data_IF_988105806420
#
_entry.id   IF_988105806420
#
_cell.length_a   1.000
_cell.length_b   1.000
_cell.length_c   1.000
_cell.angle_alpha   90.00
_cell.angle_beta   90.00
_cell.angle_gamma   90.00
#
_symmetry.space_group_name_H-M   'P 1'
#
loop_
_entity.id
_entity.type
_entity.pdbx_description
1 polymer ?
#
# COMPACT_ATOMS: atom_id res chain seq x y z
N UNK A 1 -26.40 -36.33 35.14
CA UNK A 1 -25.12 -35.88 34.00
C UNK A 1 -25.76 -35.85 33.28
N UNK A 2 -25.54 -34.63 32.67
CA UNK A 2 -26.37 -34.41 31.18
C UNK A 2 -25.07 -33.50 30.33
N UNK A 3 -24.98 -34.69 29.40
CA UNK A 3 -24.29 -34.46 28.32
C UNK A 3 -24.16 -33.57 27.33
N UNK A 4 -24.15 -32.64 27.03
CA UNK A 4 -23.86 -31.16 26.09
C UNK A 4 -23.06 -32.07 24.91
N UNK A 5 -23.62 -32.33 23.73
CA UNK A 5 -22.83 -32.19 22.43
C UNK A 5 -22.66 -31.01 21.56
N UNK A 6 -21.80 -30.59 21.95
CA UNK A 6 -21.37 -29.34 20.96
C UNK A 6 -21.17 -29.98 19.29
N UNK A 7 -22.27 -29.10 18.98
CA UNK A 7 -22.15 -28.91 17.49
C UNK A 7 -21.63 -28.36 16.89
N UNK A 8 -20.24 -28.78 16.74
CA UNK A 8 -19.47 -27.88 15.40
C UNK A 8 -20.24 -27.56 14.17
N UNK A 9 -20.51 -26.47 13.50
CA UNK A 9 -21.00 -26.03 12.22
C UNK A 9 -19.61 -25.79 11.44
N UNK A 10 -19.35 -26.84 11.10
CA UNK A 10 -18.12 -26.77 10.22
C UNK A 10 -18.42 -25.81 8.73
N UNK A 11 -18.07 -24.45 8.93
CA UNK A 11 -18.12 -23.32 8.44
C UNK A 11 -17.05 -24.29 6.60
N UNK A 12 -17.53 -24.71 6.04
CA UNK A 12 -17.02 -24.80 4.54
C UNK A 12 -16.12 -23.37 4.44
N UNK A 13 -15.37 -24.00 4.50
CA UNK A 13 -13.68 -22.39 3.83
C UNK A 13 -14.08 -22.42 2.22
N UNK A 14 -14.41 -21.25 1.86
CA UNK A 14 -14.21 -21.47 0.61
C UNK A 14 -12.60 -21.26 0.19
N UNK A 15 -12.47 -22.41 -0.51
CA UNK A 15 -10.75 -22.61 -0.55
C UNK A 15 -10.40 -21.49 -2.26
N UNK A 16 -11.87 -20.46 -2.66
CA UNK A 16 -11.26 -19.81 -3.38
C UNK A 16 -10.86 -18.73 -2.92
N UNK A 17 -10.75 -18.01 -1.68
CA UNK A 17 -10.27 -17.17 -0.99
C UNK A 17 -9.42 -17.37 0.64
N UNK A 18 -8.52 -16.22 0.10
CA UNK A 18 -7.30 -16.59 1.81
C UNK A 18 -7.66 -14.96 2.59
N UNK A 19 -7.96 -15.11 3.59
CA UNK A 19 -7.86 -13.78 4.30
C UNK A 19 -7.17 -13.75 5.36
N UNK A 20 -5.65 -13.12 5.29
CA UNK A 20 -5.05 -13.03 6.53
C UNK A 20 -5.18 -11.64 7.65
N UNK A 21 -4.53 -11.49 8.64
CA UNK A 21 -4.65 -10.35 9.49
C UNK A 21 -3.70 -10.03 9.75
N UNK A 22 -2.89 -9.05 10.06
CA UNK A 22 -1.67 -8.52 10.95
C UNK A 22 -2.62 -7.44 11.94
N UNK A 23 -1.79 -7.59 13.13
CA UNK A 23 -1.60 -6.50 14.27
C UNK A 23 -1.04 -6.13 15.12
N UNK A 24 -0.15 -4.76 15.12
CA UNK A 24 1.05 -4.82 16.13
C UNK A 24 1.47 -3.51 16.37
N UNK A 25 1.31 -3.17 17.59
CA UNK A 25 2.15 -2.21 18.30
C UNK A 25 3.36 -1.52 17.75
N UNK A 26 3.19 -0.53 17.10
CA UNK A 26 4.51 0.25 16.38
C UNK A 26 4.75 1.77 17.19
N UNK A 27 4.41 1.60 18.36
CA UNK A 27 4.68 2.83 19.32
C UNK A 27 6.22 3.11 19.46
N UNK A 28 6.82 2.68 19.05
CA UNK A 28 8.90 2.68 19.19
C UNK A 28 9.13 2.91 18.16
N UNK A 29 7.97 2.80 16.84
CA UNK A 29 9.08 2.75 15.55
C UNK A 29 8.92 4.42 14.98
N UNK A 30 9.80 5.03 14.48
CA UNK A 30 9.89 6.46 13.65
C UNK A 30 9.30 6.45 12.59
N UNK A 31 9.59 5.28 11.95
CA UNK A 31 9.52 4.94 10.36
C UNK A 31 9.05 3.21 10.53
N UNK A 32 7.54 3.65 9.56
CA UNK A 32 7.19 2.10 8.82
C UNK A 32 7.77 1.33 7.60
N UNK A 33 7.76 0.59 7.48
CA UNK A 33 8.53 0.16 5.98
C UNK A 33 7.45 -1.04 5.31
N UNK A 34 7.29 -0.79 4.44
CA UNK A 34 5.96 -1.95 3.51
C UNK A 34 6.74 -2.06 2.28
N UNK A 35 6.56 -3.61 2.20
CA UNK A 35 7.41 -4.49 1.15
C UNK A 35 6.13 -5.32 0.42
N UNK A 36 5.53 -4.68 -0.83
CA UNK A 36 4.50 -5.71 -1.06
C UNK A 36 4.35 -5.84 -2.54
N UNK A 37 3.97 -7.16 -2.97
CA UNK A 37 4.01 -7.53 -4.03
C UNK A 37 3.43 -6.96 -4.99
N UNK A 38 2.28 -7.22 -5.14
CA UNK A 38 0.66 -7.12 -5.86
C UNK A 38 0.00 -6.49 -5.22
N UNK A 39 -0.96 -5.95 -5.73
CA UNK A 39 -2.26 -5.80 -5.54
C UNK A 39 -2.75 -4.34 -5.41
N UNK A 40 -4.74 -4.10 -5.16
CA UNK A 40 -5.18 -2.89 -4.92
C UNK A 40 -4.53 -2.99 -3.66
N UNK A 41 -3.59 -1.95 -2.84
CA UNK A 41 -3.51 -1.51 -1.98
C UNK A 41 -4.32 -0.05 -1.15
N UNK A 42 -4.81 -0.29 -0.17
CA UNK A 42 -5.41 1.34 0.47
C UNK A 42 -4.50 1.49 1.71
N UNK A 43 -4.21 2.27 2.01
CA UNK A 43 -3.47 2.68 3.27
C UNK A 43 -3.84 4.08 3.99
N UNK A 44 -4.19 3.86 5.06
CA UNK A 44 -4.97 5.08 5.60
C UNK A 44 -4.46 5.49 7.05
N UNK A 45 -3.57 6.78 6.86
CA UNK A 45 -3.87 7.20 8.38
C UNK A 45 -4.17 7.01 9.61
N UNK A 46 -3.92 6.81 10.82
CA UNK A 46 -5.01 7.00 11.51
C UNK A 46 -4.64 7.68 13.35
N UNK A 47 -5.05 8.10 14.28
CA UNK A 47 -4.31 8.13 15.57
C UNK A 47 -4.35 6.88 16.35
N UNK A 48 -3.41 6.54 16.84
CA UNK A 48 -3.13 5.53 17.50
C UNK A 48 -1.39 4.98 17.46
N UNK A 49 -0.83 4.20 17.87
CA UNK A 49 0.51 3.66 18.02
C UNK A 49 0.07 1.76 17.10
N UNK A 50 -0.95 1.44 16.45
CA UNK A 50 -1.02 -0.20 15.94
C UNK A 50 -1.20 0.29 14.28
N UNK A 51 -0.28 -0.74 14.11
CA UNK A 51 -0.54 -0.85 12.59
C UNK A 51 -1.63 -2.07 12.59
N UNK A 52 -2.34 -1.79 11.56
CA UNK A 52 -3.64 -2.78 11.43
C UNK A 52 -3.54 -3.49 9.38
N UNK A 53 -3.29 -4.45 9.07
CA UNK A 53 -3.15 -4.52 7.72
C UNK A 53 -4.03 -6.10 7.93
N UNK A 54 -5.31 -6.10 7.12
CA UNK A 54 -6.11 -7.29 6.20
C UNK A 54 -5.74 -7.79 4.83
N UNK A 55 -5.47 -8.49 4.67
CA UNK A 55 -5.32 -9.17 2.71
C UNK A 55 -6.12 -9.84 2.59
N UNK A 56 -6.91 -9.66 1.80
CA UNK A 56 -7.73 -10.70 0.83
C UNK A 56 -7.46 -11.21 -0.22
N UNK A 57 -7.21 -12.33 -0.46
CA UNK A 57 -6.24 -12.99 -1.94
C UNK A 57 -8.28 -13.77 -1.96
N UNK A 58 -8.23 -13.57 -3.41
CA UNK A 58 -9.53 -14.21 -4.31
C UNK A 58 -8.97 -14.96 -5.59
N UNK A 59 -9.40 -16.23 -6.16
CA UNK A 59 -8.79 -16.64 -6.90
C UNK A 59 -9.69 -15.94 -8.54
N UNK A 60 -8.93 -15.72 -8.93
CA UNK A 60 -9.57 -15.33 -10.90
C UNK A 60 -10.08 -16.32 -11.64
N UNK A 61 -10.19 -17.88 -11.33
CA UNK A 61 -10.44 -18.50 -11.96
C UNK A 61 -11.27 -19.82 -11.22
N UNK A 62 -12.70 -20.21 -10.99
CA UNK A 62 -13.58 -21.01 -10.53
C UNK A 62 -12.58 -22.45 -10.02
N UNK A 63 -10.93 -22.76 -10.12
CA UNK A 63 -10.64 -23.66 -9.50
C UNK A 63 -9.54 -23.50 -8.49
N UNK A 64 -10.20 -23.53 -7.08
CA UNK A 64 -9.49 -23.07 -6.09
C UNK A 64 -8.00 -23.87 -6.04
N UNK A 65 -7.82 -25.19 -6.92
CA UNK A 65 -6.68 -25.69 -6.91
C UNK A 65 -4.96 -24.97 -7.66
N UNK A 66 -5.87 -24.02 -8.23
CA UNK A 66 -4.54 -23.23 -8.75
C UNK A 66 -3.89 -21.81 -7.38
N UNK A 67 -4.93 -21.71 -7.03
CA UNK A 67 -4.37 -20.64 -6.33
C UNK A 67 -4.01 -20.85 -4.69
N UNK A 68 -4.03 -22.35 -4.46
CA UNK A 68 -3.90 -22.75 -3.46
C UNK A 68 -2.37 -22.61 -2.65
N UNK A 69 -1.74 -22.85 -3.62
CA UNK A 69 -0.37 -23.03 -3.65
C UNK A 69 0.59 -21.28 -3.15
N UNK A 70 -0.33 -20.26 -3.72
CA UNK A 70 0.14 -19.22 -2.84
C UNK A 70 -0.61 -19.07 -2.02
N UNK A 71 -1.82 -19.05 -1.35
CA UNK A 71 -2.44 -19.06 -0.14
C UNK A 71 -2.04 -19.85 0.72
N UNK A 72 -1.39 -20.91 0.50
CA UNK A 72 -0.05 -21.34 2.00
C UNK A 72 1.03 -20.86 2.30
N UNK A 73 1.79 -20.26 1.17
CA UNK A 73 2.45 -19.34 1.03
C UNK A 73 2.36 -17.46 1.84
N UNK A 74 0.81 -17.04 1.58
CA UNK A 74 0.65 -15.79 1.83
C UNK A 74 0.65 -15.74 3.24
N UNK A 75 1.44 -14.31 4.02
CA UNK A 75 2.11 -14.73 5.05
C UNK A 75 2.58 -13.08 5.28
N UNK A 76 2.74 -12.48 6.14
CA UNK A 76 3.21 -11.61 6.96
C UNK A 76 4.65 -11.70 7.40
N UNK A 77 5.52 -11.42 7.18
CA UNK A 77 7.02 -11.24 7.79
C UNK A 77 6.98 -9.89 8.41
N UNK A 78 7.67 -9.80 9.76
CA UNK A 78 8.03 -8.69 10.32
C UNK A 78 9.40 -8.31 11.37
N UNK A 79 9.89 -7.13 10.92
CA UNK A 79 10.86 -6.93 11.70
C UNK A 79 10.81 -5.33 12.76
N UNK A 80 10.52 -5.57 14.17
CA UNK A 80 10.19 -4.35 15.02
C UNK A 80 11.18 -3.54 15.61
N UNK A 81 11.78 -2.62 15.74
CA UNK A 81 12.38 -1.70 15.95
C UNK A 81 12.00 0.17 15.99
N UNK A 82 13.19 0.80 16.12
CA UNK A 82 13.18 2.26 15.38
C UNK A 82 12.72 2.33 13.86
N UNK A 83 12.86 1.56 13.06
CA UNK A 83 12.24 1.12 11.71
C UNK A 83 11.72 -0.12 11.97
N UNK A 84 10.00 0.01 11.87
CA UNK A 84 9.33 -1.46 11.79
C UNK A 84 9.01 -1.98 10.45
N UNK A 85 9.34 -3.13 9.56
CA UNK A 85 9.57 -3.71 8.52
C UNK A 85 8.73 -4.47 8.73
N UNK A 86 7.86 -4.70 7.57
CA UNK A 86 6.27 -5.57 7.36
C UNK A 86 6.77 -5.94 5.80
N UNK A 87 6.76 -7.15 5.43
CA UNK A 87 6.59 -7.60 4.27
C UNK A 87 5.26 -9.02 3.86
N UNK A 88 4.56 -8.77 2.59
CA UNK A 88 3.93 -9.58 2.86
C UNK A 88 4.71 -10.56 1.54
N UNK A 89 4.54 -11.56 1.62
CA UNK A 89 4.94 -13.10 1.23
C UNK A 89 3.75 -13.50 0.29
N UNK A 90 4.08 -14.53 -1.02
CA UNK A 90 5.20 -14.38 -1.69
C UNK A 90 5.99 -12.80 -2.20
N UNK A 91 7.38 -12.45 -2.07
CA UNK A 91 7.52 -11.37 -2.57
C UNK A 91 7.97 -11.31 -4.46
N UNK A 92 7.18 -12.63 -4.70
CA UNK A 92 7.32 -12.38 -6.58
C UNK A 92 6.33 -11.71 -6.84
N UNK A 93 6.40 -11.22 -7.80
CA UNK A 93 4.64 -10.94 -8.30
C UNK A 93 4.50 -11.51 -9.58
N UNK A 94 5.35 -12.32 -10.26
CA UNK A 94 4.52 -13.07 -11.35
C UNK A 94 3.56 -14.58 -10.15
N UNK A 95 4.33 -14.79 -9.23
CA UNK A 95 3.52 -15.63 -7.98
C UNK A 95 1.66 -15.29 -7.96
N UNK A 96 1.21 -14.03 -8.30
CA UNK A 96 -0.04 -13.59 -8.22
C UNK A 96 -0.49 -13.81 -9.49
N UNK A 97 -0.65 -14.07 -10.56
CA UNK A 97 -0.73 -14.39 -12.02
C UNK A 97 -2.39 -15.04 -11.88
N UNK A 98 -3.10 -15.41 -10.80
CA UNK A 98 -4.41 -16.08 -10.88
C UNK A 98 -5.20 -15.65 -9.62
N UNK A 99 -4.76 -14.37 -9.42
CA UNK A 99 -5.04 -14.37 -8.11
C UNK A 99 -5.17 -12.76 -7.60
N UNK A 100 -6.42 -12.25 -7.57
CA UNK A 100 -6.85 -10.90 -7.05
C UNK A 100 -6.00 -10.57 -5.31
N UNK A 101 -4.93 -9.63 -4.87
CA UNK A 101 -5.32 -9.60 -3.84
C UNK A 101 -5.32 -7.86 -3.61
N UNK A 102 -6.04 -7.65 -2.08
CA UNK A 102 -6.75 -6.34 -1.88
C UNK A 102 -6.01 -6.50 -0.13
N UNK A 103 -5.35 -5.36 -0.04
CA UNK A 103 -4.66 -5.52 1.18
C UNK A 103 -5.23 -3.65 1.52
N UNK A 104 -5.76 -3.73 3.08
CA UNK A 104 -6.10 -2.73 3.61
C UNK A 104 -5.49 -2.63 4.77
N UNK A 105 -4.43 -1.73 5.31
CA UNK A 105 -3.91 -0.90 6.29
C UNK A 105 -4.21 0.14 6.56
N UNK A 106 -3.97 0.33 8.33
CA UNK A 106 -4.50 1.57 8.72
C UNK A 106 -2.92 1.87 9.64
N UNK A 107 -2.45 2.68 9.69
CA UNK A 107 -1.43 2.95 10.23
C UNK A 107 -1.22 4.16 11.40
N UNK A 108 -0.35 4.25 12.32
CA UNK A 108 -0.43 5.62 13.15
C UNK A 108 0.36 7.21 11.99
N UNK A 109 -0.66 7.88 11.94
CA UNK A 109 -0.42 9.29 11.00
C UNK A 109 0.93 9.94 11.47
N UNK A 110 1.74 9.91 12.04
CA UNK A 110 2.51 10.54 12.90
C UNK A 110 3.74 9.89 12.48
N UNK A 111 4.32 8.40 11.78
CA UNK A 111 5.17 7.84 11.21
C UNK A 111 5.47 8.57 9.99
N UNK A 112 7.31 8.49 9.88
CA UNK A 112 7.27 8.40 8.45
C UNK A 112 7.22 7.21 7.85
N UNK A 113 6.71 7.23 6.07
CA UNK A 113 6.60 5.86 5.37
C UNK A 113 7.09 5.97 4.47
N UNK A 114 7.83 4.82 4.46
CA UNK A 114 8.35 4.00 3.44
C UNK A 114 7.64 2.38 2.74
N UNK A 115 7.19 3.31 1.39
CA UNK A 115 6.52 1.81 0.72
C UNK A 115 7.00 0.98 -0.75
N UNK A 116 7.28 -0.06 -0.80
CA UNK A 116 7.77 -0.40 -1.91
C UNK A 116 6.84 -1.40 -2.50
N UNK A 117 6.33 -1.18 -3.64
CA UNK A 117 4.81 -2.33 -4.07
C UNK A 117 5.81 -2.71 -5.63
N UNK A 118 5.17 -3.82 -6.10
CA UNK A 118 6.02 -4.44 -7.12
C UNK A 118 4.81 -3.71 -8.53
N UNK A 119 3.66 -4.07 -8.08
CA UNK A 119 2.39 -3.84 -9.02
C UNK A 119 0.74 -4.10 -8.10
N UNK A 120 0.68 -2.86 -9.54
CA UNK A 120 -1.25 -2.49 -8.85
C UNK A 120 -1.20 -1.28 -8.37
N UNK A 121 -2.58 -0.98 -7.71
CA UNK A 121 -2.95 0.27 -7.21
C UNK A 121 -2.60 0.38 -5.94
N UNK A 122 -2.01 1.85 -5.25
CA UNK A 122 -1.42 1.97 -4.42
C UNK A 122 -2.41 3.48 -4.16
N UNK A 123 -3.11 3.35 -3.17
CA UNK A 123 -4.26 4.53 -2.08
C UNK A 123 -3.76 4.87 -0.97
N UNK A 124 -2.70 6.14 -1.07
CA UNK A 124 -2.50 6.78 0.52
C UNK A 124 -3.05 7.47 0.95
N UNK A 125 -4.20 7.79 1.95
CA UNK A 125 -4.70 8.30 2.35
C UNK A 125 -4.80 9.21 3.49
N UNK A 126 -4.57 10.14 3.74
CA UNK A 126 -4.46 10.97 5.35
C UNK A 126 -2.91 10.32 6.07
N UNK A 127 -2.13 9.66 5.55
CA UNK A 127 -1.12 9.09 5.77
C UNK A 127 0.14 10.59 6.21
N UNK A 128 1.31 10.13 6.74
CA UNK A 128 2.03 11.30 7.17
C UNK A 128 2.76 11.70 5.65
N UNK A 129 2.83 12.74 5.52
CA UNK A 129 3.43 13.76 4.13
C UNK A 129 5.01 13.22 3.98
N UNK A 130 5.81 13.32 4.87
CA UNK A 130 7.50 12.60 5.45
C UNK A 130 7.12 10.92 4.63
N UNK A 131 6.73 10.50 3.10
CA UNK A 131 6.76 9.83 2.52
C UNK A 131 7.79 9.78 1.30
N UNK A 132 8.24 8.36 1.06
CA UNK A 132 8.73 7.46 0.34
C UNK A 132 8.22 6.37 -0.43
N UNK A 133 7.38 6.70 -1.62
CA UNK A 133 6.52 5.39 -2.01
C UNK A 133 7.43 5.23 -3.71
N UNK A 134 7.29 3.89 -4.07
CA UNK A 134 7.57 3.22 -5.19
C UNK A 134 7.13 2.53 -5.74
N UNK A 135 6.63 2.13 -7.13
CA UNK A 135 5.81 1.54 -7.28
C UNK A 135 5.95 0.61 -8.67
N UNK A 136 7.08 -0.15 -9.07
CA UNK A 136 7.13 -0.61 -10.38
C UNK A 136 6.26 -0.70 -11.39
N UNK A 137 5.15 -1.14 -11.33
CA UNK A 137 3.74 -0.74 -12.39
C UNK A 137 2.23 -0.40 -11.58
N UNK A 138 1.58 0.41 -12.07
CA UNK A 138 0.58 0.65 -11.69
C UNK A 138 -0.15 2.10 -11.31
N UNK A 139 -0.82 2.27 -11.02
CA UNK A 139 -1.33 3.95 -10.39
C UNK A 139 -1.04 3.80 -8.94
N UNK A 140 -0.24 5.25 -8.52
CA UNK A 140 0.39 5.42 -7.59
C UNK A 140 -0.79 6.73 -7.13
N UNK A 141 -1.48 6.50 -5.89
CA UNK A 141 -2.80 7.80 -5.45
C UNK A 141 -2.57 8.30 -4.30
N UNK A 142 -2.07 9.65 -4.06
CA UNK A 142 -1.54 10.19 -2.65
C UNK A 142 -1.96 11.61 -2.13
N UNK A 143 -3.14 11.59 -1.29
CA UNK A 143 -3.64 12.49 -0.31
C UNK A 143 -2.94 12.77 0.38
N UNK A 144 -2.33 14.62 0.63
CA UNK A 144 -1.43 14.76 1.48
C UNK A 144 -1.92 16.16 2.37
N UNK A 145 -1.67 16.58 2.96
CA UNK A 145 -2.16 17.78 3.50
C UNK A 145 -0.83 18.80 3.06
N UNK A 146 -1.54 19.94 2.77
CA UNK A 146 -0.43 21.11 1.83
C UNK A 146 0.66 21.48 2.68
N UNK A 147 -0.53 22.24 4.10
CA UNK A 147 0.60 22.74 5.32
C UNK A 147 1.69 21.63 6.09
N UNK A 148 1.73 20.28 5.34
CA UNK A 148 2.65 19.86 5.83
C UNK A 148 3.91 19.61 5.41
N UNK A 149 3.80 19.71 3.83
CA UNK A 149 4.86 19.46 2.55
C UNK A 149 5.94 21.16 2.47
N UNK A 150 7.01 20.29 2.70
CA UNK A 150 7.78 21.56 2.44
C UNK A 150 8.40 21.33 1.00
N UNK A 151 8.50 19.45 0.29
CA UNK A 151 8.79 19.43 -1.11
C UNK A 151 8.33 18.39 -1.52
N UNK A 152 7.43 18.41 -2.76
CA UNK A 152 7.12 16.81 -2.96
C UNK A 152 7.76 16.89 -4.43
N UNK A 153 8.22 15.48 -4.45
CA UNK A 153 8.79 15.12 -5.86
C UNK A 153 8.12 13.89 -6.40
N UNK A 154 7.42 13.94 -7.88
CA UNK A 154 6.51 12.63 -8.20
C UNK A 154 7.24 12.43 -9.71
N UNK A 155 7.41 11.41 -10.00
CA UNK A 155 7.90 10.66 -10.94
C UNK A 155 7.36 9.64 -11.57
N UNK A 156 6.95 9.57 -12.89
CA UNK A 156 7.32 8.61 -13.21
C UNK A 156 7.95 8.30 -14.72
N UNK A 157 8.71 7.11 -14.87
CA UNK A 157 10.07 6.89 -15.90
C UNK A 157 9.05 6.49 -17.60
N UNK A 158 8.05 5.82 -16.99
CA UNK A 158 6.81 5.52 -18.50
C UNK A 158 5.67 5.57 -18.18
N UNK A 159 5.22 7.23 -18.04
CA UNK A 159 3.74 7.57 -18.01
C UNK A 159 3.52 8.46 -17.97
N UNK A 160 2.37 9.22 -17.13
CA UNK A 160 1.61 10.53 -16.00
C UNK A 160 2.04 11.01 -15.25
N UNK A 161 2.35 12.15 -14.63
CA UNK A 161 2.36 12.68 -13.20
C UNK A 161 1.56 13.92 -13.19
N UNK A 162 0.74 13.78 -12.44
CA UNK A 162 -0.40 15.12 -12.03
C UNK A 162 -0.32 15.40 -10.34
N UNK A 163 -0.50 16.77 -10.38
CA UNK A 163 -0.54 17.20 -9.22
C UNK A 163 -1.95 18.15 -9.56
N UNK A 164 -3.30 17.68 -8.37
CA UNK A 164 -3.89 19.21 -7.60
C UNK A 164 -3.37 18.98 -6.71
N UNK A 165 -3.61 20.76 -6.62
CA UNK A 165 -3.69 21.60 -5.44
C UNK A 165 -4.89 22.00 -4.68
N UNK A 166 -4.40 22.66 -3.11
CA UNK A 166 -5.67 22.63 -2.55
C UNK A 166 -7.02 23.30 -2.59
N UNK A 167 -6.50 24.22 -4.01
CA UNK A 167 -7.45 24.62 -4.99
C UNK A 167 -8.29 24.27 -5.91
N UNK A 168 -8.21 22.84 -5.73
CA UNK A 168 -8.57 21.82 -6.58
C UNK A 168 -8.48 22.24 -8.07
N UNK A 169 -6.95 23.06 -8.73
CA UNK A 169 -6.28 23.23 -10.03
C UNK A 169 -5.14 22.01 -9.71
N UNK A 170 -5.70 21.36 -11.40
CA UNK A 170 -4.46 20.33 -11.82
C UNK A 170 -3.95 21.08 -12.50
N UNK A 171 -2.63 20.66 -12.01
CA UNK A 171 -1.34 20.53 -13.07
C UNK A 171 -0.47 19.18 -13.35
N UNK A 172 -0.23 18.99 -14.63
CA UNK A 172 0.36 18.39 -15.18
C UNK A 172 1.79 18.06 -14.85
N UNK A 173 2.28 16.81 -14.97
CA UNK A 173 4.26 17.08 -15.16
C UNK A 173 4.51 17.34 -16.56
N UNK A 174 5.80 17.98 -16.32
CA UNK A 174 6.67 18.24 -17.20
C UNK A 174 7.10 16.77 -17.78
N UNK A 175 7.11 16.79 -19.22
CA UNK A 175 7.30 15.79 -20.15
C UNK A 175 9.02 15.47 -19.49
N UNK A 176 9.59 13.85 -19.12
CA UNK A 176 11.03 14.19 -18.95
C UNK A 176 11.30 13.06 -20.04
N UNK A 177 12.32 13.37 -21.12
CA UNK A 177 12.07 12.73 -22.07
C UNK A 177 11.55 12.41 -23.27
N UNK A 178 11.31 11.43 -23.97
CA UNK A 178 9.97 10.66 -24.80
C UNK A 178 8.42 10.22 -24.27
N UNK A 179 8.57 9.56 -22.90
CA UNK A 179 7.97 9.03 -22.68
C UNK A 179 7.65 9.06 -21.17
N UNK A 180 8.38 9.84 -20.03
CA UNK A 180 8.37 10.13 -18.67
C UNK A 180 7.92 11.41 -18.51
N UNK A 181 7.35 11.60 -17.25
CA UNK A 181 6.98 12.69 -16.62
C UNK A 181 7.35 13.26 -15.19
N UNK A 182 7.62 14.26 -15.10
CA UNK A 182 8.00 14.94 -13.73
C UNK A 182 7.48 15.99 -13.41
N UNK A 183 7.27 16.08 -11.29
CA UNK A 183 6.65 17.38 -10.77
C UNK A 183 6.89 17.51 -9.81
N UNK A 184 7.53 18.68 -9.33
CA UNK A 184 8.59 19.26 -7.85
C UNK A 184 7.39 20.33 -8.06
N UNK A 185 6.69 19.88 -6.30
CA UNK A 185 5.85 21.30 -5.83
C UNK A 185 6.85 21.45 -4.55
N UNK A 186 6.48 22.67 -4.17
CA UNK A 186 6.78 23.40 -3.56
C UNK A 186 6.05 24.23 -2.21
N UNK A 187 6.60 23.79 -0.63
CA UNK A 187 5.40 24.63 0.55
C UNK A 187 6.59 25.28 1.48
N UNK A 188 5.41 25.45 2.43
CA UNK A 188 6.09 25.79 3.65
C UNK A 188 6.34 24.49 5.21
N UNK A 189 5.54 23.49 4.75
CA UNK A 189 5.88 22.49 5.99
C UNK A 189 7.33 21.73 5.86
N UNK A 190 7.14 20.88 6.36
CA UNK A 190 8.54 20.67 7.03
C UNK A 190 8.88 18.54 6.08
N UNK A 191 8.11 18.08 5.95
CA UNK A 191 7.75 17.27 4.97
C UNK A 191 8.25 17.24 3.61
N UNK A 192 9.19 15.68 3.26
CA UNK A 192 9.52 15.87 1.90
C UNK A 192 8.50 14.19 1.45
N UNK A 193 8.33 14.39 0.20
CA UNK A 193 7.33 13.19 -0.06
C UNK A 193 8.13 12.85 -1.55
N UNK A 194 8.27 11.92 -1.56
CA UNK A 194 8.93 11.47 -2.57
C UNK A 194 7.79 10.46 -3.31
N UNK A 195 7.51 9.91 -4.50
CA UNK A 195 6.53 9.15 -5.01
C UNK A 195 7.56 8.66 -6.69
N UNK A 196 7.37 7.76 -6.83
CA UNK A 196 8.12 6.91 -8.17
C UNK A 196 7.38 6.18 -8.84
N UNK A 197 6.93 5.94 -9.78
CA UNK A 197 6.54 4.98 -10.76
C UNK A 197 7.11 4.54 -11.64
N UNK A 198 7.89 3.11 -12.14
CA UNK A 198 8.54 2.73 -12.75
C UNK A 198 7.85 2.87 -14.89
N UNK A 199 6.34 2.11 -14.25
CA UNK A 199 5.12 2.10 -15.44
C UNK A 199 4.10 2.49 -15.12
N UNK A 200 3.71 3.57 -14.99
CA UNK A 200 2.48 3.94 -15.01
C UNK A 200 1.85 5.82 -14.61
N UNK A 201 1.21 5.80 -13.57
CA UNK A 201 0.68 7.23 -13.19
C UNK A 201 0.79 7.17 -11.85
N UNK A 202 1.30 8.55 -11.53
CA UNK A 202 1.44 9.33 -10.28
C UNK A 202 0.15 10.19 -10.06
N UNK A 203 -0.44 10.18 -8.92
CA UNK A 203 -1.37 11.55 -8.88
C UNK A 203 -1.18 12.03 -7.19
N UNK A 204 -0.94 13.04 -6.82
CA UNK A 204 -1.04 14.13 -5.53
C UNK A 204 -1.93 14.71 -5.44
N UNK A 205 -3.16 14.81 -4.23
CA UNK A 205 -3.76 15.62 -4.37
C UNK A 205 -3.65 16.65 -3.00
N UNK A 206 -3.54 17.47 -2.99
CA UNK A 206 -3.41 18.30 -1.47
C UNK A 206 -4.60 18.89 -1.07
N UNK A 207 -4.87 19.06 0.16
CA UNK A 207 -6.10 19.24 1.15
C UNK A 207 -5.51 20.34 2.14
#
# INVERSE_FOLDING_TARGET
>A
MLTTAFSTTGAFADDSKRTITLQEDVAKAQIIKLNLPVGKVVISGVVGSTLKADVIGSCKDATADACKPLFDQLAWTKKLGTTAEFSLNPSSVMTYDNVDIQITISLPKDKKLEIYQGAGELNLIDTNACLTAELKAGELKIEASESQLALANLASTVGDVSLINAKGQLTQGARSKLVGAEHTWKGAGKCQLKANVLAGQVSLKLK
#
